data_IF_585622677837
#
_entry.id   IF_585622677837
#
_cell.length_a   1.000
_cell.length_b   1.000
_cell.length_c   1.000
_cell.angle_alpha   90.00
_cell.angle_beta   90.00
_cell.angle_gamma   90.00
#
_symmetry.space_group_name_H-M   'P 1'
#
loop_
_entity.id
_entity.type
_entity.pdbx_description
1 polymer ?
#
# COMPACT_ATOMS: atom_id res chain seq x y z
N UNK A 1 39.09 0.43 -28.37
CA UNK A 1 39.01 2.43 -29.43
C UNK A 1 37.56 1.70 -30.10
N UNK A 2 36.75 2.36 -30.37
CA UNK A 2 35.35 2.49 -31.05
C UNK A 2 35.54 2.25 -32.58
N UNK A 3 35.38 1.64 -33.72
CA UNK A 3 35.45 0.88 -34.74
C UNK A 3 35.47 2.17 -35.53
N UNK A 4 34.82 2.90 -35.45
CA UNK A 4 34.85 4.54 -36.74
C UNK A 4 36.21 5.66 -36.17
N UNK A 5 36.78 5.54 -34.67
CA UNK A 5 37.49 6.13 -34.73
C UNK A 5 38.98 5.62 -35.59
N UNK A 6 38.90 4.09 -34.96
CA UNK A 6 40.17 3.36 -35.72
C UNK A 6 40.08 3.21 -37.08
N UNK A 7 39.23 3.39 -37.71
CA UNK A 7 38.66 3.25 -39.28
C UNK A 7 38.96 4.80 -39.46
N UNK A 8 39.22 5.53 -38.96
CA UNK A 8 39.29 7.46 -39.25
C UNK A 8 40.96 7.22 -39.27
N UNK A 9 41.39 6.32 -38.29
CA UNK A 9 43.12 6.73 -37.94
C UNK A 9 43.94 5.67 -39.13
N UNK A 10 43.15 4.57 -39.50
CA UNK A 10 43.73 3.97 -40.74
C UNK A 10 43.50 4.04 -42.16
N UNK A 11 42.59 5.34 -42.21
CA UNK A 11 42.65 5.88 -43.37
C UNK A 11 43.00 6.83 -43.90
N UNK A 12 43.41 7.27 -42.42
CA UNK A 12 44.57 8.89 -42.52
C UNK A 12 45.91 8.56 -42.47
N UNK A 13 46.13 7.43 -41.99
CA UNK A 13 47.71 7.01 -42.64
C UNK A 13 47.52 6.31 -44.22
N UNK A 14 46.73 5.99 -44.27
CA UNK A 14 47.09 5.66 -45.94
C UNK A 14 46.85 6.31 -47.05
N UNK A 15 46.30 7.93 -46.14
CA UNK A 15 46.39 9.18 -47.30
C UNK A 15 47.87 9.78 -47.25
N UNK A 16 48.26 9.35 -45.98
CA UNK A 16 49.77 9.96 -45.53
C UNK A 16 51.10 9.38 -46.83
N UNK A 17 50.70 7.94 -46.53
CA UNK A 17 51.63 7.11 -47.33
C UNK A 17 51.39 7.58 -49.05
N UNK A 18 50.05 7.79 -49.59
CA UNK A 18 50.23 8.65 -50.52
C UNK A 18 50.82 9.35 -51.17
N UNK A 19 51.07 10.53 -50.12
CA UNK A 19 52.19 11.56 -50.22
C UNK A 19 53.38 11.43 -50.70
N UNK A 20 53.94 10.30 -50.16
CA UNK A 20 55.46 9.74 -50.05
C UNK A 20 55.56 9.86 -51.72
N UNK A 21 55.36 8.89 -52.53
CA UNK A 21 55.93 8.68 -53.53
C UNK A 21 55.13 9.92 -54.69
N UNK A 22 54.20 10.68 -54.14
CA UNK A 22 54.12 12.34 -54.41
C UNK A 22 55.03 13.02 -54.66
N UNK A 23 55.99 13.51 -53.11
CA UNK A 23 56.67 13.96 -53.08
C UNK A 23 58.21 13.46 -53.47
N UNK A 24 58.45 12.15 -53.90
CA UNK A 24 59.49 11.28 -54.22
C UNK A 24 59.87 11.81 -55.58
N UNK A 25 58.55 11.98 -57.00
CA UNK A 25 58.91 11.99 -58.23
C UNK A 25 58.68 13.56 -58.58
N UNK A 26 58.71 14.56 -57.06
CA UNK A 26 58.76 15.88 -57.60
C UNK A 26 60.00 16.42 -57.37
N UNK A 27 60.67 15.56 -56.81
CA UNK A 27 62.38 15.56 -56.60
C UNK A 27 63.13 15.22 -57.59
N UNK A 28 62.46 13.98 -58.51
CA UNK A 28 63.14 13.92 -59.68
C UNK A 28 62.91 14.27 -60.74
N UNK A 29 61.39 14.96 -60.65
CA UNK A 29 61.48 15.71 -61.76
C UNK A 29 61.84 17.97 -61.75
N UNK A 30 62.18 18.07 -60.86
CA UNK A 30 62.96 19.15 -60.17
C UNK A 30 64.29 19.51 -61.68
N UNK A 31 65.63 18.21 -61.41
CA UNK A 31 65.98 18.30 -62.31
C UNK A 31 65.72 18.47 -63.44
N UNK A 32 64.90 17.98 -64.38
CA UNK A 32 64.41 18.16 -65.08
C UNK A 32 63.98 19.62 -65.99
N UNK A 33 63.00 20.10 -64.94
CA UNK A 33 62.71 21.76 -65.06
C UNK A 33 63.32 22.63 -64.59
N UNK A 34 64.52 22.23 -63.93
CA UNK A 34 65.89 23.20 -64.04
C UNK A 34 66.77 23.10 -65.27
N UNK A 35 66.52 22.27 -65.63
CA UNK A 35 67.14 22.08 -67.53
C UNK A 35 66.22 22.33 -68.44
N UNK A 36 64.98 23.45 -68.11
CA UNK A 36 64.21 24.01 -69.05
C UNK A 36 63.20 23.15 -69.52
N UNK A 37 62.57 22.19 -69.60
CA UNK A 37 61.76 21.12 -70.00
C UNK A 37 60.12 21.72 -69.36
N UNK A 38 59.79 22.19 -70.25
CA UNK A 38 58.45 22.56 -70.43
C UNK A 38 57.58 21.50 -69.75
N UNK A 39 57.20 20.34 -70.24
CA UNK A 39 56.32 18.61 -69.94
C UNK A 39 56.81 18.75 -68.64
N UNK A 40 58.50 18.81 -68.23
CA UNK A 40 58.69 18.34 -66.65
C UNK A 40 57.85 19.19 -65.96
N UNK A 41 58.15 20.78 -66.12
CA UNK A 41 57.07 21.41 -65.32
C UNK A 41 55.67 21.15 -65.24
N UNK A 42 54.65 21.30 -66.58
CA UNK A 42 53.87 20.75 -65.91
C UNK A 42 53.33 19.03 -65.44
N UNK A 43 53.90 18.21 -65.48
CA UNK A 43 54.10 17.05 -64.48
C UNK A 43 54.12 17.35 -63.08
N UNK A 44 55.30 18.22 -62.62
CA UNK A 44 55.61 18.77 -61.38
C UNK A 44 53.95 19.14 -60.92
N UNK A 45 54.13 20.61 -61.71
CA UNK A 45 52.15 21.16 -61.21
C UNK A 45 51.20 20.30 -60.76
N UNK A 46 51.14 19.25 -61.75
CA UNK A 46 49.84 18.38 -61.69
C UNK A 46 50.16 17.51 -59.88
N UNK A 47 51.47 17.02 -59.63
CA UNK A 47 52.02 16.47 -58.55
C UNK A 47 51.31 17.38 -57.44
N UNK A 48 52.32 18.86 -57.37
CA UNK A 48 52.34 19.71 -56.44
C UNK A 48 50.53 19.47 -55.93
N UNK A 49 49.43 20.06 -57.29
CA UNK A 49 48.35 19.78 -56.79
C UNK A 49 47.66 18.41 -56.51
N UNK A 50 48.03 17.25 -56.36
CA UNK A 50 47.90 15.71 -55.73
C UNK A 50 48.07 16.40 -54.29
N UNK A 51 50.02 16.53 -54.39
CA UNK A 51 49.89 16.73 -52.55
C UNK A 51 49.17 17.49 -52.07
N UNK A 52 49.03 18.97 -52.75
CA UNK A 52 48.13 19.58 -52.16
C UNK A 52 46.69 19.35 -51.15
N UNK A 53 46.08 19.02 -52.28
CA UNK A 53 44.66 17.85 -52.26
C UNK A 53 44.87 17.11 -51.14
N UNK A 54 45.70 16.01 -51.35
CA UNK A 54 46.11 15.34 -50.14
C UNK A 54 45.88 15.84 -49.03
N UNK A 55 46.98 16.69 -48.29
CA UNK A 55 47.26 17.81 -47.28
C UNK A 55 46.05 18.51 -47.06
N UNK A 56 45.27 18.60 -47.33
CA UNK A 56 43.94 19.29 -47.31
C UNK A 56 42.56 17.96 -46.87
N UNK A 57 42.47 17.37 -47.59
CA UNK A 57 41.84 16.28 -46.95
C UNK A 57 42.73 15.50 -45.60
N UNK A 58 43.92 15.62 -45.37
CA UNK A 58 44.45 14.99 -44.25
C UNK A 58 43.84 15.80 -42.84
N UNK A 59 43.93 17.13 -43.64
CA UNK A 59 43.93 17.84 -42.76
C UNK A 59 42.39 17.87 -42.11
N UNK A 60 41.44 18.06 -42.79
CA UNK A 60 39.85 17.84 -42.36
C UNK A 60 39.72 16.26 -41.76
N UNK A 61 40.37 15.51 -42.01
CA UNK A 61 40.20 14.28 -41.40
C UNK A 61 40.61 13.90 -39.96
N UNK A 62 42.19 15.11 -40.20
CA UNK A 62 41.91 15.10 -38.51
C UNK A 62 41.55 16.12 -37.96
N UNK A 63 40.67 17.33 -38.25
CA UNK A 63 39.69 17.82 -37.85
C UNK A 63 38.16 16.63 -37.20
N UNK A 64 38.28 16.16 -38.09
CA UNK A 64 36.69 15.56 -38.13
C UNK A 64 37.10 14.13 -36.44
N UNK A 65 38.43 13.64 -36.99
CA UNK A 65 38.88 13.03 -35.50
C UNK A 65 38.85 13.30 -34.38
N UNK A 66 39.52 14.78 -34.55
CA UNK A 66 39.36 15.56 -32.93
C UNK A 66 38.36 15.79 -32.51
N UNK A 67 37.25 15.77 -33.32
CA UNK A 67 35.87 16.45 -32.70
C UNK A 67 34.90 14.93 -32.67
N UNK A 68 35.31 13.98 -32.73
CA UNK A 68 34.98 12.60 -32.45
C UNK A 68 35.13 12.07 -30.82
N UNK A 69 36.83 12.65 -30.89
CA UNK A 69 37.68 12.23 -29.68
C UNK A 69 36.54 13.30 -28.83
N UNK A 70 36.71 14.54 -28.73
CA UNK A 70 35.86 15.08 -27.82
C UNK A 70 35.16 14.63 -27.23
N UNK A 71 33.93 14.66 -28.83
CA UNK A 71 32.40 13.71 -28.39
C UNK A 71 32.39 12.74 -27.25
N UNK A 72 33.31 11.88 -27.29
CA UNK A 72 33.40 10.95 -27.02
C UNK A 72 33.90 11.03 -25.38
N UNK A 73 35.01 11.44 -25.38
CA UNK A 73 35.08 12.32 -24.25
C UNK A 73 34.05 12.57 -23.13
N UNK A 74 33.86 13.90 -23.53
CA UNK A 74 32.32 14.76 -22.73
C UNK A 74 31.57 13.10 -22.67
N UNK A 75 31.62 12.26 -23.44
CA UNK A 75 29.79 11.25 -23.17
C UNK A 75 30.91 9.84 -22.00
N UNK A 76 32.03 9.88 -22.02
CA UNK A 76 32.48 9.32 -21.02
C UNK A 76 32.38 10.00 -19.25
N UNK A 77 32.61 11.44 -19.85
CA UNK A 77 33.00 12.11 -18.59
C UNK A 77 31.20 12.25 -17.69
N UNK A 78 30.05 12.21 -18.80
CA UNK A 78 28.55 12.15 -18.48
C UNK A 78 28.41 10.69 -17.71
N UNK A 79 28.89 9.27 -18.34
CA UNK A 79 28.40 8.46 -17.84
C UNK A 79 29.69 7.86 -16.65
N UNK A 80 30.32 8.76 -16.25
CA UNK A 80 31.36 8.69 -14.82
C UNK A 80 30.42 9.30 -14.16
N UNK A 81 29.28 10.42 -14.02
CA UNK A 81 29.26 11.21 -13.20
C UNK A 81 27.75 10.88 -12.82
N UNK A 82 27.14 9.97 -13.53
CA UNK A 82 26.00 9.07 -13.70
C UNK A 82 26.17 7.86 -13.11
N UNK A 83 26.90 7.43 -13.30
CA UNK A 83 28.07 5.92 -12.61
C UNK A 83 27.75 6.20 -11.01
N UNK A 84 28.30 7.87 -10.66
CA UNK A 84 28.45 8.19 -9.32
C UNK A 84 27.44 8.26 -8.59
N UNK A 85 26.35 9.49 -9.46
CA UNK A 85 25.05 8.87 -8.81
C UNK A 85 24.70 8.42 -8.04
N UNK A 86 24.42 7.27 -9.24
CA UNK A 86 23.74 5.71 -9.28
C UNK A 86 24.69 5.22 -7.46
N UNK A 87 25.86 5.35 -7.53
CA UNK A 87 26.73 4.49 -6.36
C UNK A 87 26.13 5.46 -5.08
N UNK A 88 26.09 6.52 -5.47
CA UNK A 88 25.81 7.15 -3.72
C UNK A 88 24.02 7.10 -3.49
N UNK A 89 23.45 6.83 -4.52
CA UNK A 89 21.93 6.30 -4.15
C UNK A 89 21.86 4.83 -3.94
N UNK A 90 22.71 3.85 -4.35
CA UNK A 90 22.99 2.55 -3.54
C UNK A 90 23.33 2.94 -2.33
N UNK A 91 24.13 3.34 -2.22
CA UNK A 91 25.05 3.48 -0.73
C UNK A 91 24.16 3.91 0.72
N UNK A 92 23.35 4.96 -0.11
CA UNK A 92 22.31 5.59 1.31
C UNK A 92 20.87 3.87 1.34
N UNK A 93 20.42 3.49 0.36
CA UNK A 93 19.59 2.19 0.24
C UNK A 93 20.24 1.28 1.25
N UNK A 94 21.63 1.30 0.84
CA UNK A 94 21.96 -0.10 1.76
C UNK A 94 22.21 0.60 3.60
N UNK A 95 22.63 1.97 3.77
CA UNK A 95 22.89 2.39 4.91
C UNK A 95 21.08 2.46 5.57
N UNK A 96 20.25 2.59 4.88
CA UNK A 96 18.75 2.55 5.16
C UNK A 96 18.43 1.21 5.46
N UNK A 97 18.87 0.32 4.49
CA UNK A 97 18.30 -1.42 4.83
C UNK A 97 19.65 -1.42 6.42
N UNK A 98 20.70 -1.34 6.43
CA UNK A 98 21.22 -1.37 7.71
C UNK A 98 20.89 -0.98 8.99
N UNK A 99 20.12 0.52 8.80
CA UNK A 99 19.32 0.88 9.59
C UNK A 99 18.08 0.14 10.06
N UNK A 100 17.41 -0.22 9.37
CA UNK A 100 16.11 -1.33 9.37
C UNK A 100 16.47 -2.57 10.01
N UNK A 101 17.42 -3.27 9.87
CA UNK A 101 18.07 -4.48 10.28
C UNK A 101 17.97 -4.42 11.60
N UNK A 102 19.00 -3.73 11.77
CA UNK A 102 19.06 -2.98 13.54
C UNK A 102 18.34 -3.01 14.32
N UNK A 103 16.95 -2.25 13.84
CA UNK A 103 15.33 -1.94 14.14
C UNK A 103 15.06 -3.67 14.75
N UNK A 104 14.63 -4.02 13.87
CA UNK A 104 14.05 -5.50 13.30
C UNK A 104 15.06 -6.31 14.27
N UNK A 105 16.40 -6.46 14.44
CA UNK A 105 16.90 -7.43 15.24
C UNK A 105 16.16 -6.75 16.73
N UNK A 106 16.48 -5.65 17.00
CA UNK A 106 15.72 -5.55 18.77
C UNK A 106 14.55 -5.96 18.96
N UNK A 107 13.73 -5.43 18.21
CA UNK A 107 12.24 -5.73 18.06
C UNK A 107 12.20 -7.21 18.70
N UNK A 108 12.93 -7.85 17.35
CA UNK A 108 13.02 -9.35 17.52
C UNK A 108 13.48 -9.59 19.23
N UNK A 109 14.34 -9.53 19.57
CA UNK A 109 15.14 -9.29 20.80
C UNK A 109 14.20 -9.35 22.12
N UNK A 110 13.24 -8.36 21.95
CA UNK A 110 12.10 -7.98 22.93
C UNK A 110 10.89 -8.46 22.93
N UNK A 111 10.52 -9.12 21.57
CA UNK A 111 9.61 -10.39 21.42
C UNK A 111 9.84 -11.09 21.98
N UNK A 112 11.03 -11.51 21.94
CA UNK A 112 11.78 -12.97 22.94
C UNK A 112 11.62 -12.70 24.35
N UNK A 113 12.28 -11.96 24.61
CA UNK A 113 12.42 -11.25 25.90
C UNK A 113 10.39 -11.28 26.81
N UNK A 114 9.94 -10.78 25.98
CA UNK A 114 8.46 -10.89 26.62
C UNK A 114 7.81 -12.16 26.12
N UNK A 115 7.99 -12.87 24.88
CA UNK A 115 7.73 -14.48 25.23
C UNK A 115 7.95 -15.17 26.68
N UNK A 116 9.30 -15.21 26.80
CA UNK A 116 10.34 -15.68 28.16
C UNK A 116 9.46 -15.71 29.63
N UNK A 117 8.95 -14.02 29.14
CA UNK A 117 8.21 -13.48 30.37
C UNK A 117 6.61 -13.92 30.91
N UNK A 118 5.95 -13.89 29.51
CA UNK A 118 4.67 -14.80 29.76
C UNK A 118 3.93 -16.53 29.91
N UNK A 119 5.82 -16.82 29.60
CA UNK A 119 5.64 -18.68 29.68
C UNK A 119 6.60 -18.46 31.17
N UNK A 120 6.83 -17.39 32.00
CA UNK A 120 7.03 -17.49 33.01
C UNK A 120 5.30 -17.07 34.00
N UNK A 121 5.18 -16.26 33.72
CA UNK A 121 3.53 -15.66 33.91
C UNK A 121 2.60 -16.97 34.09
N UNK A 122 2.24 -17.78 32.78
CA UNK A 122 2.10 -19.11 32.46
C UNK A 122 2.18 -20.02 33.82
N UNK A 123 3.67 -20.03 33.87
CA UNK A 123 3.94 -21.08 34.77
C UNK A 123 3.66 -21.08 36.33
N UNK A 124 3.57 -19.78 36.50
CA UNK A 124 3.09 -19.25 37.99
C UNK A 124 1.25 -19.36 37.73
N UNK A 125 0.89 -18.71 37.05
CA UNK A 125 -0.62 -19.66 36.97
C UNK A 125 -1.24 -20.64 36.86
N UNK A 126 -0.59 -21.61 36.42
CA UNK A 126 -0.64 -23.01 36.51
C UNK A 126 -0.28 -23.49 37.56
N UNK A 127 0.89 -23.48 38.25
CA UNK A 127 1.10 -23.69 40.07
C UNK A 127 -0.30 -22.65 40.71
N UNK A 128 -0.36 -21.93 40.73
CA UNK A 128 -1.81 -21.26 41.56
C UNK A 128 -3.40 -21.85 41.19
N UNK A 129 -3.28 -22.35 39.85
CA UNK A 129 -4.58 -23.51 39.74
C UNK A 129 -4.53 -24.41 40.61
N UNK A 130 -3.36 -25.59 40.40
CA UNK A 130 -3.24 -26.50 41.06
C UNK A 130 -3.60 -26.05 42.20
N UNK A 131 -2.72 -25.48 43.31
CA UNK A 131 -3.19 -24.80 44.87
C UNK A 131 -4.47 -24.47 44.76
N UNK A 132 -5.30 -23.92 43.70
CA UNK A 132 -6.64 -23.59 43.83
C UNK A 132 -7.69 -25.21 43.94
N UNK A 133 -7.23 -26.12 42.91
CA UNK A 133 -8.01 -27.42 43.01
C UNK A 133 -7.63 -28.19 44.22
N UNK A 134 -6.45 -28.20 44.84
CA UNK A 134 -6.32 -28.96 46.24
C UNK A 134 -7.49 -27.99 47.31
N UNK A 135 -7.18 -26.61 47.42
CA UNK A 135 -8.04 -26.35 48.61
C UNK A 135 -9.54 -26.66 48.35
N UNK A 136 -9.82 -26.94 46.97
CA UNK A 136 -10.96 -27.00 46.81
C UNK A 136 -11.63 -28.50 46.87
N UNK A 137 -10.48 -29.33 46.55
CA UNK A 137 -10.96 -30.83 47.21
C UNK A 137 -10.37 -30.91 48.57
N UNK A 138 -10.24 -29.89 49.24
CA UNK A 138 -9.84 -30.11 50.83
C UNK A 138 -11.41 -29.65 51.70
N UNK A 139 -12.01 -28.49 50.90
CA UNK A 139 -13.49 -28.45 50.99
C UNK A 139 -14.16 -28.93 50.76
N UNK A 140 -14.41 -29.49 49.66
CA UNK A 140 -15.38 -30.78 49.31
C UNK A 140 -14.92 -31.93 50.67
N UNK A 141 -14.16 -32.16 51.02
CA UNK A 141 -13.71 -33.12 52.19
C UNK A 141 -14.29 -32.53 53.19
N UNK A 142 -14.26 -31.38 53.95
CA UNK A 142 -14.60 -30.44 54.88
C UNK A 142 -15.95 -31.16 55.04
N UNK A 143 -16.85 -30.62 53.50
CA UNK A 143 -18.24 -30.48 53.42
C UNK A 143 -19.00 -31.66 53.42
N UNK A 144 -18.53 -33.32 53.09
CA UNK A 144 -19.20 -34.14 53.04
C UNK A 144 -18.56 -34.28 54.63
N UNK A 145 -17.98 -34.47 55.48
CA UNK A 145 -17.52 -34.25 56.67
C UNK A 145 -18.79 -33.55 57.79
N UNK A 146 -18.96 -32.64 57.42
CA UNK A 146 -19.72 -31.89 58.03
C UNK A 146 -21.36 -32.16 57.84
N UNK A 147 -21.81 -32.67 56.55
CA UNK A 147 -23.13 -33.31 56.12
C UNK A 147 -23.04 -34.66 57.12
N UNK A 148 -21.97 -35.49 57.75
CA UNK A 148 -22.13 -36.67 58.07
C UNK A 148 -22.26 -36.27 59.67
N UNK A 149 -22.08 -35.20 60.11
CA UNK A 149 -21.88 -34.82 61.55
C UNK A 149 -23.45 -34.26 61.44
N UNK A 150 -24.18 -33.73 60.51
CA UNK A 150 -25.59 -33.21 60.54
C UNK A 150 -26.34 -34.05 60.70
N UNK A 151 -25.94 -34.98 59.80
CA UNK A 151 -26.78 -36.49 59.87
C UNK A 151 -26.77 -37.15 61.10
N UNK A 152 -25.63 -37.16 61.27
CA UNK A 152 -25.48 -37.77 62.86
C UNK A 152 -26.11 -37.18 64.43
N UNK A 153 -26.43 -35.51 63.99
CA UNK A 153 -26.76 -34.67 64.92
C UNK A 153 -28.55 -34.85 64.83
N UNK A 154 -28.64 -35.02 63.56
CA UNK A 154 -30.30 -35.05 63.00
C UNK A 154 -31.02 -36.81 63.44
N UNK A 155 -30.20 -37.43 63.29
CA UNK A 155 -30.64 -39.02 64.11
C UNK A 155 -30.84 -39.13 65.72
N UNK A 156 -29.84 -37.84 66.19
CA UNK A 156 -30.37 -37.94 67.52
C UNK A 156 -30.95 -36.58 68.14
N UNK A 157 -31.52 -35.82 66.67
CA UNK A 157 -32.40 -35.20 67.13
C UNK A 157 -34.05 -35.42 66.60
N UNK A 158 -34.09 -36.36 66.48
CA UNK A 158 -35.27 -37.01 66.11
C UNK A 158 -36.14 -37.26 67.14
N UNK A 159 -35.57 -36.40 68.77
CA UNK A 159 -36.29 -36.07 69.81
C UNK A 159 -35.97 -34.18 69.25
N UNK A 160 -36.93 -33.24 69.29
CA UNK A 160 -37.02 -31.71 69.36
C UNK A 160 -36.77 -30.89 67.82
N UNK A 161 -37.32 -29.84 68.01
CA UNK A 161 -37.63 -29.09 66.64
C UNK A 161 -36.39 -28.18 66.88
N UNK A 162 -36.51 -27.54 65.78
CA UNK A 162 -35.55 -26.08 65.50
C UNK A 162 -35.38 -26.09 63.95
N UNK A 163 -35.87 -25.45 62.81
CA UNK A 163 -35.73 -25.04 61.88
C UNK A 163 -34.77 -23.33 61.95
N UNK A 164 -33.84 -23.50 61.04
CA UNK A 164 -33.38 -21.79 60.34
C UNK A 164 -32.30 -21.88 59.32
N UNK A 165 -33.02 -21.25 58.27
CA UNK A 165 -32.27 -21.04 57.01
C UNK A 165 -31.11 -19.82 56.97
N UNK A 166 -30.43 -20.35 56.42
CA UNK A 166 -29.32 -19.89 55.65
C UNK A 166 -28.90 -19.97 54.30
N UNK A 167 -29.59 -20.01 53.16
CA UNK A 167 -28.00 -19.03 51.89
C UNK A 167 -28.98 -18.53 50.72
N UNK A 168 -28.16 -17.86 50.42
CA UNK A 168 -28.72 -17.15 48.81
C UNK A 168 -29.15 -17.53 48.17
N UNK A 169 -29.81 -17.58 47.67
CA UNK A 169 -31.15 -18.12 46.52
C UNK A 169 -30.72 -17.08 45.48
N UNK A 170 -30.02 -16.52 44.37
CA UNK A 170 -30.25 -16.83 43.26
C UNK A 170 -31.60 -16.67 42.62
N UNK A 171 -32.56 -15.40 42.80
CA UNK A 171 -33.95 -16.19 42.35
C UNK A 171 -34.04 -17.17 40.95
N UNK A 172 -34.76 -17.51 41.17
CA UNK A 172 -35.27 -19.09 39.60
C UNK A 172 -35.38 -17.94 38.67
N UNK A 173 -36.30 -17.22 39.06
CA UNK A 173 -36.78 -16.26 37.32
C UNK A 173 -35.51 -15.29 36.79
N UNK A 174 -34.22 -15.33 37.80
CA UNK A 174 -33.01 -14.34 36.94
C UNK A 174 -32.25 -15.28 36.54
N UNK A 175 -32.39 -16.46 37.15
CA UNK A 175 -31.68 -17.26 36.18
C UNK A 175 -32.36 -17.90 35.02
N UNK A 176 -33.63 -17.79 34.49
CA UNK A 176 -34.60 -18.27 34.07
C UNK A 176 -34.19 -17.20 32.81
N UNK A 177 -34.27 -15.99 33.20
CA UNK A 177 -34.32 -14.70 32.35
C UNK A 177 -32.82 -14.97 31.74
N UNK A 178 -31.91 -14.94 32.30
CA UNK A 178 -30.34 -14.99 31.73
C UNK A 178 -30.27 -15.95 30.75
N UNK A 179 -31.41 -17.79 30.83
CA UNK A 179 -30.93 -18.63 30.34
C UNK A 179 -31.68 -18.05 28.61
N UNK A 180 -32.90 -17.49 28.88
CA UNK A 180 -33.56 -16.66 27.58
C UNK A 180 -32.68 -15.68 26.77
N UNK A 181 -31.74 -15.12 27.71
CA UNK A 181 -30.91 -13.83 27.03
C UNK A 181 -29.97 -14.53 26.25
N UNK A 182 -29.04 -15.89 26.74
CA UNK A 182 -28.18 -16.59 26.10
C UNK A 182 -28.64 -17.15 24.64
N UNK A 183 -29.88 -17.99 24.98
CA UNK A 183 -30.69 -18.18 23.65
C UNK A 183 -31.02 -17.22 22.51
N UNK A 184 -31.42 -16.56 22.91
CA UNK A 184 -31.20 -15.33 21.99
C UNK A 184 -30.16 -14.67 21.40
N UNK A 185 -29.01 -14.72 22.11
CA UNK A 185 -27.74 -14.15 21.62
C UNK A 185 -27.46 -15.32 20.95
N UNK A 186 -26.92 -16.13 20.94
CA UNK A 186 -26.76 -17.41 20.34
C UNK A 186 -27.32 -17.98 18.86
N UNK A 187 -29.02 -17.30 19.05
CA UNK A 187 -29.31 -16.91 17.73
C UNK A 187 -28.94 -15.80 16.65
N UNK A 188 -28.87 -14.56 17.31
CA UNK A 188 -27.77 -13.45 16.64
C UNK A 188 -26.47 -14.12 16.52
N UNK A 189 -26.07 -14.25 16.71
CA UNK A 189 -24.46 -14.88 16.45
C UNK A 189 -24.86 -15.48 15.47
N UNK A 190 -25.45 -16.94 15.44
CA UNK A 190 -25.82 -17.79 14.28
C UNK A 190 -26.18 -16.88 13.18
N UNK A 191 -27.49 -15.94 12.78
CA UNK A 191 -28.17 -15.13 12.01
C UNK A 191 -26.40 -14.35 11.44
N UNK A 192 -25.82 -13.37 12.24
CA UNK A 192 -24.53 -12.73 12.02
C UNK A 192 -23.57 -13.37 11.13
N UNK A 193 -22.72 -14.84 11.81
CA UNK A 193 -22.07 -15.31 11.14
C UNK A 193 -22.76 -16.53 9.58
N UNK A 194 -24.26 -16.21 9.46
CA UNK A 194 -24.99 -16.27 8.17
C UNK A 194 -24.99 -15.37 7.16
N UNK A 195 -24.48 -14.07 7.72
CA UNK A 195 -24.38 -12.44 6.99
C UNK A 195 -25.76 -11.76 7.14
N UNK A 196 -27.11 -12.62 7.87
CA UNK A 196 -28.18 -11.72 7.69
C UNK A 196 -28.08 -10.75 8.83
N UNK A 197 -27.48 -9.98 8.75
CA UNK A 197 -27.66 -8.48 9.77
C UNK A 197 -28.59 -8.04 10.15
N UNK A 198 -29.78 -7.62 9.20
CA UNK A 198 -31.06 -7.07 9.37
C UNK A 198 -32.25 -8.18 9.87
N UNK A 199 -31.78 -9.68 10.38
CA UNK A 199 -32.09 -10.26 11.59
C UNK A 199 -31.26 -10.39 12.74
N UNK A 200 -30.19 -10.41 12.81
CA UNK A 200 -29.23 -10.50 13.74
C UNK A 200 -29.33 -8.81 14.52
N UNK A 201 -29.62 -7.84 13.70
CA UNK A 201 -29.25 -6.50 15.06
C UNK A 201 -30.47 -6.56 16.22
N UNK A 202 -31.64 -6.32 15.31
CA UNK A 202 -33.06 -6.91 16.66
C UNK A 202 -33.16 -7.63 17.22
N UNK A 203 -32.46 -8.64 17.47
CA UNK A 203 -31.64 -10.14 18.73
C UNK A 203 -30.69 -9.48 19.00
N UNK A 204 -29.62 -8.93 18.56
CA UNK A 204 -28.44 -8.19 19.98
C UNK A 204 -29.42 -7.21 20.20
N UNK A 205 -29.92 -6.30 19.67
CA UNK A 205 -31.07 -4.57 20.43
C UNK A 205 -31.60 -5.81 22.21
N UNK A 206 -32.38 -7.14 21.66
CA UNK A 206 -33.13 -7.66 22.39
C UNK A 206 -32.41 -8.08 24.01
N UNK A 207 -31.33 -9.05 23.23
CA UNK A 207 -30.18 -9.13 24.16
C UNK A 207 -29.64 -8.27 24.96
N UNK A 208 -29.31 -6.83 24.58
CA UNK A 208 -28.92 -5.90 25.21
C UNK A 208 -29.81 -5.40 26.16
N UNK A 209 -31.09 -5.31 25.72
CA UNK A 209 -32.38 -4.53 26.70
C UNK A 209 -32.44 -5.65 27.97
N UNK A 210 -32.27 -7.27 27.46
CA UNK A 210 -32.23 -8.47 28.52
C UNK A 210 -31.31 -8.15 29.31
N UNK A 211 -30.39 -8.10 28.84
CA UNK A 211 -28.97 -7.67 30.16
C UNK A 211 -29.03 -6.36 30.96
N UNK A 212 -29.13 -5.60 30.60
CA UNK A 212 -29.87 -4.43 31.27
C UNK A 212 -30.50 -4.76 32.41
N UNK A 213 -31.79 -5.19 32.50
CA UNK A 213 -32.74 -5.93 33.32
C UNK A 213 -32.01 -7.26 33.97
N UNK A 214 -31.00 -7.16 33.82
CA UNK A 214 -30.60 -8.44 35.20
C UNK A 214 -30.25 -7.85 36.39
N UNK A 215 -30.15 -8.44 37.34
CA UNK A 215 -29.04 -8.27 38.57
C UNK A 215 -27.64 -7.51 37.99
N UNK A 216 -26.74 -7.02 38.91
CA UNK A 216 -25.28 -6.56 38.26
C UNK A 216 -24.29 -8.26 38.66
N UNK A 217 -24.75 -8.77 39.77
CA UNK A 217 -24.25 -10.04 39.32
C UNK A 217 -24.64 -11.29 38.81
N UNK A 218 -24.86 -10.89 37.52
CA UNK A 218 -25.23 -11.76 36.65
C UNK A 218 -25.04 -11.05 35.07
N UNK A 219 -24.97 -9.76 35.05
CA UNK A 219 -24.48 -9.34 33.74
C UNK A 219 -22.80 -9.53 33.55
N UNK A 220 -21.85 -9.36 34.58
CA UNK A 220 -20.70 -9.82 34.11
C UNK A 220 -20.36 -11.30 33.12
N UNK A 221 -21.49 -11.96 33.32
CA UNK A 221 -21.29 -13.02 32.09
C UNK A 221 -21.73 -12.92 30.76
N UNK A 222 -22.22 -11.34 30.30
CA UNK A 222 -22.40 -11.18 29.04
C UNK A 222 -21.55 -9.92 28.81
N UNK A 223 -20.63 -10.38 27.29
CA UNK A 223 -19.75 -9.12 27.16
C UNK A 223 -20.38 -7.97 26.11
N UNK A 224 -20.34 -7.22 26.89
CA UNK A 224 -21.35 -6.20 26.63
C UNK A 224 -20.54 -5.41 25.16
N UNK A 225 -18.93 -5.56 25.12
CA UNK A 225 -18.51 -4.85 24.44
C UNK A 225 -18.80 -5.50 23.05
N UNK A 226 -18.31 -6.97 22.94
CA UNK A 226 -19.23 -7.85 21.55
C UNK A 226 -19.79 -7.58 21.22
N UNK A 227 -21.16 -7.53 22.18
CA UNK A 227 -22.27 -7.37 21.42
C UNK A 227 -22.90 -5.83 20.72
N UNK A 228 -22.00 -4.87 21.40
CA UNK A 228 -21.88 -3.47 21.16
C UNK A 228 -21.09 -3.74 19.41
N UNK A 229 -20.07 -4.42 19.48
CA UNK A 229 -19.30 -4.59 18.23
C UNK A 229 -20.66 -5.51 17.20
N UNK A 230 -20.99 -6.23 17.28
CA UNK A 230 -21.66 -7.31 16.48
C UNK A 230 -23.05 -5.84 16.05
N UNK A 231 -23.34 -5.18 16.91
CA UNK A 231 -24.49 -4.59 16.67
C UNK A 231 -24.11 -2.86 15.49
N UNK A 232 -22.97 -3.25 15.79
CA UNK A 232 -21.99 -1.67 14.69
C UNK A 232 -21.84 -1.85 13.72
N UNK A 233 -21.80 -3.75 13.39
CA UNK A 233 -21.40 -4.37 12.39
C UNK A 233 -22.62 -3.89 11.22
N UNK A 234 -23.67 -5.09 12.37
CA UNK A 234 -25.12 -4.68 11.63
C UNK A 234 -25.87 -3.87 10.77
N UNK A 235 -25.74 -2.86 11.73
CA UNK A 235 -25.70 -1.37 11.31
C UNK A 235 -25.13 -0.84 10.19
N UNK A 236 -23.84 -0.94 9.92
CA UNK A 236 -23.00 -0.78 8.89
C UNK A 236 -23.07 -1.63 7.69
N UNK A 237 -23.12 -2.57 7.76
CA UNK A 237 -24.17 -3.48 6.52
C UNK A 237 -25.61 -3.25 5.99
N UNK A 238 -26.42 -2.69 6.83
CA UNK A 238 -28.04 -2.77 6.71
C UNK A 238 -28.07 -1.63 6.62
N UNK A 239 -27.55 -0.47 7.72
CA UNK A 239 -28.01 1.03 7.26
C UNK A 239 -27.43 1.95 6.14
N UNK A 240 -27.90 3.19 6.31
CA UNK A 240 -27.08 3.82 5.20
C UNK A 240 -25.76 4.02 5.58
N UNK A 241 -25.03 4.31 4.32
CA UNK A 241 -23.38 4.80 4.25
C UNK A 241 -23.54 6.29 5.62
N UNK A 242 -24.22 7.00 6.12
CA UNK A 242 -23.80 7.78 7.17
C UNK A 242 -24.29 7.30 8.68
N UNK A 243 -24.92 6.88 8.43
CA UNK A 243 -25.51 6.39 9.92
C UNK A 243 -24.20 4.41 10.30
N UNK A 244 -23.52 4.08 9.19
CA UNK A 244 -22.58 3.45 9.41
C UNK A 244 -21.62 3.79 9.60
N UNK A 245 -21.03 5.15 9.40
CA UNK A 245 -20.12 5.79 9.78
C UNK A 245 -19.88 6.20 10.91
N UNK A 246 -21.28 6.78 11.68
CA UNK A 246 -21.62 7.32 13.04
C UNK A 246 -21.34 6.43 13.97
N UNK A 247 -22.14 4.91 13.81
CA UNK A 247 -22.10 3.99 14.51
C UNK A 247 -20.32 3.32 14.71
N UNK A 248 -20.10 2.85 13.86
CA UNK A 248 -18.85 2.65 13.45
C UNK A 248 -17.55 3.71 14.36
N UNK A 249 -17.58 4.99 14.01
CA UNK A 249 -16.79 6.11 15.10
C UNK A 249 -17.67 5.92 16.42
N UNK A 250 -18.39 6.02 16.92
CA UNK A 250 -18.85 5.71 18.33
C UNK A 250 -18.65 4.47 18.86
N UNK A 251 -18.47 3.47 18.46
CA UNK A 251 -17.75 2.17 19.05
C UNK A 251 -16.83 2.31 19.19
N UNK A 252 -15.58 3.59 18.56
CA UNK A 252 -13.94 3.05 18.19
C UNK A 252 -13.49 4.55 19.48
N UNK A 253 -14.81 5.27 20.01
CA UNK A 253 -14.88 6.40 20.62
C UNK A 253 -15.04 5.90 22.20
N UNK A 254 -16.11 4.59 22.07
CA UNK A 254 -16.85 4.16 23.61
C UNK A 254 -15.90 3.03 24.12
N UNK A 255 -15.45 2.49 23.41
CA UNK A 255 -15.03 0.63 23.89
C UNK A 255 -12.83 0.93 23.30
N UNK A 256 -12.69 1.90 24.10
CA UNK A 256 -11.03 1.64 23.98
C UNK A 256 -10.45 0.27 24.55
N UNK A 257 -11.02 -0.79 25.29
CA UNK A 257 -10.92 -2.05 25.90
C UNK A 257 -10.91 -3.21 24.97
N UNK A 258 -11.94 -2.94 23.67
CA UNK A 258 -12.23 -3.62 22.79
C UNK A 258 -11.07 -4.69 22.01
N UNK A 259 -11.25 -5.96 21.66
CA UNK A 259 -10.11 -6.70 21.62
C UNK A 259 -9.31 -6.26 19.87
N UNK A 260 -7.93 -6.46 19.87
CA UNK A 260 -7.56 -5.68 18.80
C UNK A 260 -8.25 -6.29 17.35
N UNK A 261 -8.59 -7.46 17.03
CA UNK A 261 -9.46 -7.81 16.00
C UNK A 261 -10.21 -7.04 15.96
N UNK A 262 -11.40 -6.90 16.96
CA UNK A 262 -12.77 -6.44 16.74
C UNK A 262 -12.13 -4.69 16.36
N UNK A 263 -11.25 -4.06 16.89
CA UNK A 263 -10.72 -2.85 16.20
C UNK A 263 -9.99 -2.79 14.83
N UNK A 264 -9.34 -3.96 14.44
CA UNK A 264 -9.28 -3.68 13.42
C UNK A 264 -9.99 -3.90 12.19
N UNK A 265 -11.35 -4.49 12.56
CA UNK A 265 -12.65 -5.07 12.02
C UNK A 265 -13.08 -3.87 11.84
N UNK A 266 -13.28 -3.11 13.01
CA UNK A 266 -14.46 -1.69 12.93
C UNK A 266 -13.82 -1.06 11.95
N UNK A 267 -12.38 -0.84 11.79
CA UNK A 267 -11.99 0.57 11.08
C UNK A 267 -11.80 0.03 10.03
N UNK A 268 -11.40 -1.29 9.43
CA UNK A 268 -11.21 -1.35 7.97
C UNK A 268 -13.08 -1.53 7.09
N UNK A 269 -14.33 -1.69 8.19
CA UNK A 269 -15.13 -1.49 7.83
C UNK A 269 -15.65 0.23 7.10
N UNK A 270 -15.19 0.97 8.44
CA UNK A 270 -15.26 2.46 8.75
C UNK A 270 -14.28 3.04 7.39
N UNK A 271 -13.29 2.44 7.16
CA UNK A 271 -12.23 3.00 5.90
C UNK A 271 -13.57 2.79 4.28
N UNK A 272 -14.09 1.69 4.35
CA UNK A 272 -14.76 1.23 3.42
C UNK A 272 -16.01 1.98 3.55
N UNK A 273 -16.94 2.45 4.40
CA UNK A 273 -17.81 2.93 4.57
C UNK A 273 -17.27 4.64 3.47
N UNK A 274 -15.70 4.96 4.63
CA UNK A 274 -15.96 6.34 3.43
C UNK A 274 -15.13 6.52 2.46
N UNK A 275 -14.99 5.39 1.98
CA UNK A 275 -14.54 5.61 0.36
C UNK A 275 -16.11 5.34 -0.11
N UNK A 276 -17.18 4.78 0.16
CA UNK A 276 -18.25 4.90 -0.38
C UNK A 276 -18.74 6.63 -0.70
N UNK A 277 -18.56 7.32 0.92
CA UNK A 277 -18.79 8.31 1.05
C UNK A 277 -17.83 9.51 0.67
N UNK A 278 -17.20 9.14 -0.30
CA UNK A 278 -16.18 9.80 -1.52
C UNK A 278 -14.76 11.01 -0.04
N UNK A 279 -14.99 10.67 1.00
CA UNK A 279 -13.93 11.09 1.43
C UNK A 279 -12.39 10.03 1.88
N UNK A 280 -11.97 10.22 0.94
CA UNK A 280 -10.55 9.44 0.49
C UNK A 280 -9.70 9.65 1.32
N UNK A 281 -9.15 11.08 1.47
CA UNK A 281 -8.35 10.99 2.39
C UNK A 281 -8.55 10.70 4.21
N UNK A 282 -9.47 10.67 4.69
CA UNK A 282 -9.86 10.15 6.03
C UNK A 282 -10.34 8.66 5.53
N UNK A 283 -10.40 7.82 4.67
CA UNK A 283 -10.62 6.77 4.32
C UNK A 283 -8.92 6.12 4.35
N UNK A 284 -8.45 6.79 3.67
CA UNK A 284 -6.87 6.74 3.51
C UNK A 284 -6.19 6.40 5.16
N UNK A 285 -6.20 7.57 5.88
CA UNK A 285 -5.99 7.18 7.14
C UNK A 285 -6.36 5.82 8.33
N UNK A 286 -7.83 5.51 8.36
CA UNK A 286 -8.28 4.64 8.45
C UNK A 286 -7.94 2.90 7.78
N UNK A 287 -7.49 3.08 6.28
CA UNK A 287 -6.98 2.13 5.30
C UNK A 287 -5.86 1.58 6.07
N UNK A 288 -4.67 2.59 6.47
CA UNK A 288 -3.55 2.64 6.93
C UNK A 288 -3.87 1.91 8.05
N UNK A 289 -4.30 2.43 9.52
CA UNK A 289 -4.54 1.81 10.19
C UNK A 289 -4.90 0.65 10.45
N UNK A 290 -6.15 0.04 9.70
CA UNK A 290 -6.79 -1.40 9.52
C UNK A 290 -5.39 -2.04 9.27
N UNK A 291 -4.63 -2.33 8.19
CA UNK A 291 -3.56 -3.35 7.74
C UNK A 291 -2.71 -3.13 9.00
N UNK A 292 -2.32 -1.99 9.54
CA UNK A 292 -1.80 -1.87 10.92
C UNK A 292 -1.63 -2.88 12.00
N UNK A 293 -3.28 -2.62 12.43
CA UNK A 293 -3.68 -3.08 13.59
C UNK A 293 -4.18 -4.80 13.04
N UNK A 294 -4.22 -5.18 11.73
CA UNK A 294 -4.41 -6.59 11.05
C UNK A 294 -2.82 -7.51 11.15
N UNK A 295 -2.05 -6.34 10.81
CA UNK A 295 -0.87 -7.13 10.77
C UNK A 295 -0.30 -7.67 11.89
N UNK A 296 -0.41 -6.88 13.27
CA UNK A 296 -0.48 -7.05 14.58
C UNK A 296 -0.93 -8.02 15.28
N UNK A 297 -1.88 -8.34 15.23
CA UNK A 297 -3.33 -9.87 15.01
C UNK A 297 -2.92 -11.05 14.14
N UNK A 298 -2.32 -10.70 12.67
CA UNK A 298 -2.51 -11.64 12.41
C UNK A 298 -2.40 -11.40 10.86
N UNK A 299 -0.77 -11.64 10.87
CA UNK A 299 -0.51 -11.32 9.07
C UNK A 299 -0.58 -12.37 7.86
N UNK A 300 -1.32 -13.37 8.32
CA UNK A 300 -1.21 -14.28 7.67
C UNK A 300 -3.46 -14.61 6.82
N UNK A 301 -3.76 -14.10 7.60
CA UNK A 301 -5.69 -13.64 8.01
C UNK A 301 -5.95 -13.62 6.32
N UNK A 302 -6.98 -13.73 6.02
CA UNK A 302 -8.01 -13.03 4.82
C UNK A 302 -8.43 -11.78 5.51
N UNK A 303 -8.88 -11.68 6.45
CA UNK A 303 -8.95 -10.05 6.89
C UNK A 303 -7.93 -8.71 6.58
N UNK A 304 -7.38 -9.39 7.05
CA UNK A 304 -5.69 -8.53 6.44
C UNK A 304 -5.36 -8.37 4.96
N UNK A 305 -5.87 -9.54 4.08
CA UNK A 305 -5.80 -9.37 3.03
C UNK A 305 -6.49 -8.24 2.03
N UNK A 306 -8.03 -8.78 2.49
CA UNK A 306 -9.01 -7.37 2.72
C UNK A 306 -8.88 -6.44 3.01
N UNK A 307 -7.88 -5.85 4.04
CA UNK A 307 -7.77 -4.33 4.00
C UNK A 307 -6.41 -3.44 3.08
N UNK A 308 -5.41 -4.70 2.94
CA UNK A 308 -4.52 -4.33 1.82
C UNK A 308 -5.51 -4.34 0.49
N UNK A 309 -5.90 -4.74 0.01
CA UNK A 309 -6.92 -4.86 -1.40
C UNK A 309 -8.02 -3.32 -1.18
N UNK A 310 -8.46 -3.29 -0.26
CA UNK A 310 -9.09 -1.75 -0.06
C UNK A 310 -8.13 -0.61 0.32
N UNK A 311 -7.13 -0.70 0.45
CA UNK A 311 -5.79 0.21 0.27
C UNK A 311 -5.37 0.82 -0.96
N UNK A 312 -5.00 -0.45 -1.80
CA UNK A 312 -4.77 -0.45 -2.74
C UNK A 312 -5.85 0.42 -3.93
N UNK A 313 -7.29 0.22 -3.55
CA UNK A 313 -8.17 0.68 -3.93
C UNK A 313 -8.45 2.47 -3.59
N UNK A 314 -7.93 2.68 -2.71
CA UNK A 314 -7.97 4.31 -2.52
C UNK A 314 -6.88 4.82 -2.88
N UNK A 315 -5.48 4.18 -2.87
CA UNK A 315 -4.52 4.67 -4.33
C UNK A 315 -5.00 5.02 -5.73
N UNK A 316 -5.47 4.19 -6.06
CA UNK A 316 -6.30 3.96 -6.99
C UNK A 316 -7.60 5.50 -7.45
N UNK A 317 -8.45 5.44 -6.35
CA UNK A 317 -9.26 6.58 -6.80
C UNK A 317 -8.67 7.09 -5.87
N UNK A 318 -7.38 7.80 -6.05
CA UNK A 318 -6.86 9.28 -5.49
C UNK A 318 -5.47 9.40 -6.83
N UNK A 319 -5.91 8.68 -8.12
CA UNK A 319 -5.36 8.57 -9.40
C UNK A 319 -3.53 8.75 -8.85
N UNK A 320 -3.31 7.53 -8.07
CA UNK A 320 -1.69 7.25 -8.06
C UNK A 320 -1.54 5.78 -8.39
N UNK A 321 -2.05 5.27 -9.84
CA UNK A 321 -2.28 4.22 -9.98
C UNK A 321 -0.58 3.22 -9.61
N UNK A 322 0.25 3.90 -9.87
CA UNK A 322 1.84 3.34 -9.49
C UNK A 322 2.04 3.08 -7.92
N UNK A 323 1.13 3.79 -6.89
CA UNK A 323 1.28 2.85 -5.45
C UNK A 323 0.34 1.71 -4.91
N UNK A 324 -0.86 1.89 -5.99
CA UNK A 324 -1.93 0.69 -6.31
C UNK A 324 -1.40 -0.49 -6.48
N UNK A 325 -0.39 -0.30 -7.34
CA UNK A 325 0.46 -1.33 -7.99
C UNK A 325 1.33 -1.95 -7.19
N UNK A 326 1.62 -0.84 -5.95
CA UNK A 326 3.16 -1.32 -5.49
C UNK A 326 2.44 -1.53 -4.15
N UNK A 327 1.38 -1.73 -3.46
CA UNK A 327 0.72 -2.42 -2.51
C UNK A 327 0.86 -3.76 -2.61
N UNK A 328 -0.17 -4.34 -4.04
CA UNK A 328 -0.37 -5.13 -4.67
C UNK A 328 0.46 -6.01 -4.80
N UNK A 329 2.03 -5.43 -5.50
CA UNK A 329 3.28 -6.25 -5.37
C UNK A 329 4.10 -6.60 -4.24
N UNK A 330 3.27 -6.60 -3.16
CA UNK A 330 4.25 -6.44 -1.98
C UNK A 330 3.59 -7.44 -0.98
N UNK A 331 2.38 -8.27 -1.58
CA UNK A 331 1.43 -8.82 -1.03
C UNK A 331 2.24 -10.24 -0.99
N UNK A 332 2.03 -11.45 -0.87
CA UNK A 332 3.18 -12.73 -0.31
C UNK A 332 2.50 -12.86 -1.67
N UNK A 333 3.35 -13.91 -2.76
CA UNK A 333 2.88 -14.96 -3.86
C UNK A 333 1.40 -15.87 -4.52
N UNK A 334 1.53 -16.21 -3.04
CA UNK A 334 0.10 -17.59 -2.92
C UNK A 334 -1.27 -16.13 -2.32
N UNK A 335 -0.82 -15.09 -1.88
CA UNK A 335 -1.84 -14.09 -1.51
C UNK A 335 -2.59 -13.24 -2.83
N UNK A 336 -1.59 -13.09 -3.69
CA UNK A 336 -1.49 -11.85 -4.50
C UNK A 336 -3.04 -11.82 -5.61
N UNK A 337 -3.16 -13.34 -6.19
CA UNK A 337 -4.33 -13.04 -7.03
C UNK A 337 -5.67 -13.16 -6.31
N UNK A 338 -5.72 -13.41 -4.65
CA UNK A 338 -6.76 -12.87 -3.91
C UNK A 338 -7.05 -11.28 -3.77
N UNK A 339 -5.60 -10.67 -3.20
CA UNK A 339 -5.55 -9.17 -3.50
C UNK A 339 -6.16 -8.97 -4.37
N UNK A 340 -5.68 -9.49 -5.58
CA UNK A 340 -5.76 -8.37 -6.97
C UNK A 340 -7.34 -8.70 -7.40
N UNK A 341 -8.05 -9.61 -6.91
CA UNK A 341 -9.59 -10.66 -7.14
C UNK A 341 -10.31 -9.32 -6.34
N UNK A 342 -9.51 -9.66 -5.21
CA UNK A 342 -10.53 -8.77 -3.99
C UNK A 342 -10.26 -7.02 -4.31
N UNK A 343 -9.52 -7.13 -4.73
CA UNK A 343 -9.38 -4.94 -5.36
C UNK A 343 -10.36 -4.69 -6.51
N UNK A 344 -10.54 -5.97 -8.09
CA UNK A 344 -11.16 -6.18 -8.99
C UNK A 344 -12.79 -6.18 -8.44
N UNK A 345 -13.41 -6.60 -7.37
CA UNK A 345 -14.45 -6.78 -6.79
C UNK A 345 -14.75 -5.53 -6.43
N UNK A 346 -13.82 -4.68 -5.70
CA UNK A 346 -14.04 -2.97 -5.20
C UNK A 346 -13.99 -2.42 -6.46
N UNK A 347 -13.46 -2.69 -7.20
CA UNK A 347 -13.92 -1.67 -8.85
C UNK A 347 -15.31 -1.46 -9.15
N UNK A 348 -16.26 -0.71 -9.27
CA UNK A 348 -17.32 -0.33 -9.90
C UNK A 348 -17.16 -0.81 -11.60
N UNK A 349 -18.02 -1.52 -12.05
CA UNK A 349 -17.33 -2.03 -13.59
C UNK A 349 -17.46 -0.31 -13.89
N UNK A 350 -16.57 0.24 -14.40
CA UNK A 350 -16.09 0.79 -15.72
C UNK A 350 -16.78 0.29 -16.74
N UNK A 351 -17.84 1.37 -16.88
CA UNK A 351 -18.72 1.29 -18.17
C UNK A 351 -17.91 1.64 -18.99
N UNK A 352 -16.83 0.15 -20.11
CA UNK A 352 -16.62 0.86 -21.31
C UNK A 352 -17.47 1.07 -22.04
N UNK A 353 -16.87 2.31 -22.37
CA UNK A 353 -17.61 2.98 -23.53
C UNK A 353 -16.97 2.63 -24.38
N UNK A 354 -17.27 1.44 -25.35
CA UNK A 354 -16.22 0.93 -26.35
C UNK A 354 -17.06 1.86 -27.23
N UNK A 355 -16.14 2.24 -28.59
CA UNK A 355 -15.86 2.49 -29.90
C UNK A 355 -17.50 2.45 -30.12
N UNK A 356 -18.02 3.50 -30.50
CA UNK A 356 -19.68 3.47 -31.54
C UNK A 356 -19.27 2.03 -32.30
N UNK A 357 -20.47 0.06 -32.63
CA UNK A 357 -20.29 0.15 -34.02
C UNK A 357 -20.81 0.86 -34.65
N UNK A 358 -20.35 0.95 -35.78
CA UNK A 358 -20.73 0.99 -37.28
C UNK A 358 -21.99 0.40 -37.60
N UNK A 359 -23.07 0.93 -37.28
CA UNK A 359 -24.31 1.06 -37.93
C UNK A 359 -23.83 0.61 -39.28
N UNK A 360 -23.56 -0.85 -39.89
CA UNK A 360 -24.54 -1.18 -41.50
C UNK A 360 -25.92 -0.76 -41.29
N UNK A 361 -26.44 -0.14 -42.50
CA UNK A 361 -27.97 0.50 -42.85
C UNK A 361 -28.61 -0.60 -43.35
N UNK A 362 -29.62 -0.57 -43.42
CA UNK A 362 -30.33 -2.16 -43.77
C UNK A 362 -31.01 -1.57 -45.29
N UNK A 363 -31.07 -2.62 -46.07
CA UNK A 363 -30.94 -2.85 -47.45
C UNK A 363 -32.50 -3.07 -48.04
N UNK A 364 -33.15 -2.08 -48.51
CA UNK A 364 -34.01 -2.06 -49.57
C UNK A 364 -34.07 -1.16 -50.36
N UNK A 365 -34.99 -1.51 -51.78
CA UNK A 365 -33.99 -1.16 -53.21
C UNK A 365 -34.29 0.10 -53.31
N UNK A 366 -33.71 0.52 -54.52
CA UNK A 366 -33.66 1.99 -55.31
C UNK A 366 -34.66 1.94 -55.94
N UNK A 367 -35.65 3.26 -56.44
CA UNK A 367 -35.28 3.88 -58.09
C UNK A 367 -33.86 5.07 -57.73
N UNK A 368 -33.59 5.09 -58.62
CA UNK A 368 -33.51 6.48 -59.85
C UNK A 368 -33.58 7.77 -59.74
N UNK A 369 -32.52 8.48 -59.26
CA UNK A 369 -32.22 10.15 -60.73
C UNK A 369 -32.19 11.47 -60.13
N UNK A 370 -31.08 11.65 -60.72
CA UNK A 370 -30.16 12.51 -60.91
C UNK A 370 -29.79 13.66 -60.12
N UNK A 371 -28.36 14.12 -59.94
CA UNK A 371 -27.64 15.16 -59.57
C UNK A 371 -28.43 16.99 -59.42
N UNK A 372 -27.21 17.95 -59.53
CA UNK A 372 -26.18 18.21 -58.20
C UNK A 372 -26.56 19.41 -57.58
N UNK A 373 -25.44 20.06 -56.71
CA UNK A 373 -25.52 21.34 -56.06
C UNK A 373 -25.24 21.96 -54.45
N UNK A 374 -23.86 22.50 -54.95
CA UNK A 374 -23.13 23.30 -53.91
C UNK A 374 -23.64 23.71 -52.19
N UNK A 375 -22.02 23.52 -51.60
CA UNK A 375 -22.28 24.69 -50.69
C UNK A 375 -21.72 24.57 -49.21
N UNK A 376 -20.42 24.74 -48.93
CA UNK A 376 -19.66 25.37 -47.69
C UNK A 376 -20.09 26.43 -47.48
N UNK A 377 -20.16 26.83 -46.01
CA UNK A 377 -18.87 27.27 -45.34
C UNK A 377 -18.85 27.47 -43.86
N UNK A 378 -17.53 27.40 -43.30
CA UNK A 378 -16.64 28.40 -42.38
C UNK A 378 -16.84 28.06 -40.81
N UNK A 379 -15.72 28.08 -40.98
CA UNK A 379 -15.34 28.09 -39.09
C UNK A 379 -14.97 29.32 -38.58
N UNK A 380 -14.74 29.72 -37.37
CA UNK A 380 -14.15 31.08 -36.84
C UNK A 380 -13.10 30.67 -35.70
N UNK A 381 -12.04 31.51 -35.85
CA UNK A 381 -10.69 31.53 -35.01
C UNK A 381 -10.67 32.40 -33.85
N UNK A 382 -10.02 31.66 -32.38
CA UNK A 382 -9.57 32.38 -31.11
C UNK A 382 -9.15 34.00 -31.37
N UNK A 383 -9.24 34.58 -29.97
CA UNK A 383 -7.89 34.94 -29.73
C UNK A 383 -7.28 34.40 -28.26
N UNK A 384 -5.63 34.81 -28.10
CA UNK A 384 -5.46 34.47 -27.14
C UNK A 384 -5.06 35.52 -26.00
N UNK A 385 -3.81 35.86 -24.99
CA UNK A 385 -3.13 36.50 -23.95
C UNK A 385 -4.04 37.45 -23.09
N UNK A 386 -3.60 37.86 -22.02
CA UNK A 386 -2.25 38.31 -21.35
C UNK A 386 -2.19 37.68 -19.81
N UNK A 387 -1.21 38.13 -19.32
CA UNK A 387 -0.57 38.11 -18.00
C UNK A 387 -0.11 39.68 -17.50
N UNK A 388 0.10 40.04 -16.65
CA UNK A 388 0.93 40.19 -15.03
C UNK A 388 0.14 41.02 -14.40
N UNK A 389 0.52 40.96 -13.21
CA UNK A 389 2.40 41.01 -12.48
C UNK A 389 2.40 40.67 -10.98
N UNK A 390 3.67 40.27 -10.63
CA UNK A 390 3.87 39.95 -9.04
C UNK A 390 4.08 41.86 -8.15
N UNK A 391 3.78 41.26 -6.88
CA UNK A 391 3.76 42.48 -5.88
C UNK A 391 4.49 41.82 -4.56
N UNK A 392 5.71 42.69 -4.23
CA UNK A 392 6.38 42.36 -3.25
C UNK A 392 6.01 43.09 -2.19
N UNK A 393 5.29 42.98 -0.78
CA UNK A 393 5.07 43.95 0.06
C UNK A 393 4.76 43.31 1.44
N UNK A 394 5.98 43.28 2.89
CA UNK A 394 5.55 42.63 4.04
C UNK A 394 4.60 43.25 4.72
N UNK A 395 4.14 41.91 5.86
CA UNK A 395 3.27 41.99 6.61
C UNK A 395 3.48 40.87 7.60
N UNK A 396 3.71 41.30 8.69
CA UNK A 396 4.65 40.65 9.84
C UNK A 396 3.22 39.98 10.57
N UNK A 397 3.96 38.56 11.08
CA UNK A 397 3.62 37.70 12.20
C UNK A 397 1.81 37.44 12.14
N UNK A 398 1.42 36.36 12.65
CA UNK A 398 0.59 35.60 13.45
C UNK A 398 0.84 34.41 12.95
N UNK A 399 1.18 33.23 14.24
CA UNK A 399 1.46 31.65 13.39
C UNK A 399 0.44 31.14 13.50
N UNK A 400 0.02 30.17 12.35
CA UNK A 400 -0.51 29.01 12.73
C UNK A 400 0.40 27.86 11.75
N UNK A 401 1.07 26.98 12.41
CA UNK A 401 1.74 26.39 11.69
C UNK A 401 1.18 25.63 10.64
N UNK A 402 1.07 25.44 9.47
CA UNK A 402 0.93 24.78 8.70
C UNK A 402 2.21 23.50 8.58
N UNK A 403 1.17 22.21 8.92
CA UNK A 403 2.33 21.18 9.00
C UNK A 403 2.01 20.56 7.32
N UNK A 404 2.94 21.03 6.90
CA UNK A 404 3.33 20.19 5.51
C UNK A 404 2.02 19.31 5.26
N UNK A 405 1.83 19.00 4.03
CA UNK A 405 0.31 17.73 2.98
C UNK A 405 1.81 16.54 3.47
N UNK A 406 3.29 16.77 3.08
CA UNK A 406 4.31 16.03 3.36
C UNK A 406 4.37 15.08 4.76
N UNK A 407 4.39 16.04 5.54
CA UNK A 407 4.19 15.77 6.78
C UNK A 407 3.75 15.03 7.56
N UNK A 408 2.30 15.70 7.22
CA UNK A 408 1.05 14.54 7.35
C UNK A 408 0.69 13.43 6.51
N UNK A 409 1.56 13.13 5.62
CA UNK A 409 1.32 11.95 4.89
C UNK A 409 2.55 10.93 5.37
N UNK A 410 3.56 11.70 6.02
CA UNK A 410 4.56 10.60 6.75
C UNK A 410 4.11 10.01 7.61
N UNK A 411 3.62 10.55 8.75
CA UNK A 411 2.75 10.22 9.92
C UNK A 411 1.71 9.41 9.69
N UNK A 412 1.03 9.41 8.22
CA UNK A 412 -0.04 8.29 8.23
C UNK A 412 0.75 6.87 7.41
N UNK A 413 1.65 6.69 7.38
CA UNK A 413 2.27 5.68 7.00
C UNK A 413 2.51 4.74 7.97
N UNK A 414 3.54 5.49 9.02
CA UNK A 414 4.36 4.78 10.32
C UNK A 414 3.27 3.67 10.74
N UNK A 415 2.11 4.03 10.58
CA UNK A 415 1.11 2.43 10.82
C UNK A 415 1.31 1.47 10.05
N UNK A 416 1.72 1.90 9.33
CA UNK A 416 1.59 0.16 7.73
C UNK A 416 2.84 -0.31 8.58
N UNK A 417 2.67 -1.64 8.12
CA UNK A 417 4.12 -2.56 8.02
C UNK A 417 5.40 -1.78 6.98
N UNK A 418 6.71 -2.60 7.63
CA UNK A 418 7.25 -1.89 6.64
C UNK A 418 7.51 -2.04 5.52
N UNK A 419 7.10 -3.75 5.22
CA UNK A 419 7.21 -3.26 3.88
C UNK A 419 6.55 -2.37 2.91
N UNK A 420 5.21 -1.74 3.41
CA UNK A 420 4.24 -0.81 2.85
C UNK A 420 4.84 0.13 2.89
N UNK A 421 6.02 0.36 3.66
CA UNK A 421 6.30 1.96 3.96
C UNK A 421 7.11 2.09 3.16
N UNK A 422 8.15 1.22 3.08
CA UNK A 422 9.18 1.13 1.59
C UNK A 422 8.50 1.42 0.55
N UNK A 423 7.34 0.85 0.30
CA UNK A 423 6.84 0.87 -1.18
C UNK A 423 6.09 2.25 -1.61
N UNK A 424 6.13 2.59 -0.47
CA UNK A 424 4.85 4.30 -0.74
C UNK A 424 5.76 5.26 -1.23
N UNK A 425 6.74 5.88 -0.26
CA UNK A 425 7.94 6.24 0.01
C UNK A 425 8.43 6.69 -1.57
#
# INVERSE_FOLDING_TARGET
MPQDATSQMQSLTASLEECGPALSSIRLQLDDVWNGSNSALARCENRVNIVKNALVDITDRFRRLGATLIAREQHLEQRCDDIKADYQRSQKDVDQLTQSLSVATHRGDELQRRLEDTKDDLRYAKRRFAEGEQTVEDLKTQLRDANRRIEEAMADQSTDSGFSETTTATNPADRQRQNIAYGVLLAAISDFDAGNFATADPKFADVQTMVRNLPSALRHNFDTTSIAYHRSVCRAETGTDREAETKLTEFLQSYDQAAASQKAHITHLLARTRVKLGRLDSALEHSCSAVGQWYEVDSSCDQYYDAVALLARIFYLQIKPARALAVINQSPENKKDYVRNKYATLRAPTTTTAPAPVATPPVVPLPTTLAPGWQRPTRPQVPAFTRPPRSTVGSTVSGTSATSTASKRAERYKQLPLLFRIALT
#
